data_IF_123673857189
#
_entry.id   IF_123673857189
#
_cell.length_a   1.000
_cell.length_b   1.000
_cell.length_c   1.000
_cell.angle_alpha   90.00
_cell.angle_beta   90.00
_cell.angle_gamma   90.00
#
_symmetry.space_group_name_H-M   'P 1'
#
loop_
_entity.id
_entity.type
_entity.pdbx_description
1 polymer ?
#
# COMPACT_ATOMS: atom_id res chain seq x y z
N UNK A 1 33.54 41.56 57.50
CA UNK A 1 32.31 41.43 58.37
C UNK A 1 31.26 41.24 57.76
N UNK A 2 30.31 40.45 57.23
CA UNK A 2 29.33 40.02 56.85
C UNK A 2 28.40 40.77 55.79
N UNK A 3 28.44 40.85 54.50
CA UNK A 3 27.23 41.13 53.44
C UNK A 3 27.24 40.08 52.52
N UNK A 4 27.67 38.84 52.68
CA UNK A 4 27.68 37.60 51.75
C UNK A 4 26.49 36.37 51.57
N UNK A 5 25.14 36.89 52.30
CA UNK A 5 24.44 36.26 52.94
C UNK A 5 22.69 36.35 52.38
N UNK A 6 22.67 37.08 51.75
CA UNK A 6 21.05 37.27 51.62
C UNK A 6 20.71 37.60 50.47
N UNK A 7 21.84 37.93 49.90
CA UNK A 7 20.95 38.00 47.63
C UNK A 7 21.02 36.41 47.07
N UNK A 8 21.12 35.29 47.45
CA UNK A 8 21.59 34.29 46.98
C UNK A 8 20.21 33.92 47.12
N UNK A 9 18.73 34.28 47.55
CA UNK A 9 17.52 33.26 47.92
C UNK A 9 16.71 33.95 47.08
N UNK A 10 16.46 34.68 45.99
CA UNK A 10 15.17 35.26 45.27
C UNK A 10 15.46 35.51 43.66
N UNK A 11 16.55 34.86 43.47
CA UNK A 11 16.62 34.35 41.77
C UNK A 11 16.72 32.69 41.72
N UNK A 12 16.07 32.13 41.87
CA UNK A 12 15.74 30.69 41.63
C UNK A 12 14.64 30.27 40.98
N UNK A 13 13.47 30.78 41.42
CA UNK A 13 12.12 29.97 41.32
C UNK A 13 11.03 30.76 40.18
N UNK A 14 11.61 31.46 39.25
CA UNK A 14 11.23 32.18 38.01
C UNK A 14 11.59 31.60 37.35
N UNK A 15 12.96 31.60 36.67
CA UNK A 15 13.55 30.92 35.50
C UNK A 15 13.46 29.15 35.95
N UNK A 16 13.33 28.52 36.64
CA UNK A 16 13.38 26.97 36.87
C UNK A 16 12.13 26.66 36.18
N UNK A 17 10.92 27.27 36.54
CA UNK A 17 9.45 26.94 35.76
C UNK A 17 9.80 27.10 34.55
N UNK A 18 10.16 28.32 33.71
CA UNK A 18 10.53 28.22 32.45
C UNK A 18 11.09 27.35 31.43
N UNK A 19 12.70 26.80 32.17
CA UNK A 19 13.12 25.60 31.89
C UNK A 19 12.75 24.74 31.85
N UNK A 20 11.98 24.14 32.74
CA UNK A 20 10.94 23.07 33.03
C UNK A 20 9.83 22.90 32.34
N UNK A 21 9.28 24.18 31.34
CA UNK A 21 7.89 23.94 30.87
C UNK A 21 8.71 23.84 29.11
N UNK A 22 9.55 24.63 28.94
CA UNK A 22 10.30 24.47 27.53
C UNK A 22 10.88 23.20 27.65
N UNK A 23 11.27 22.00 28.60
CA UNK A 23 12.22 20.63 28.26
C UNK A 23 10.79 19.73 28.06
N UNK A 24 9.59 20.29 29.08
CA UNK A 24 8.59 19.75 28.85
C UNK A 24 8.05 19.29 27.44
N UNK A 25 7.61 20.75 27.07
CA UNK A 25 6.87 20.69 25.68
C UNK A 25 8.27 20.09 24.79
N UNK A 26 9.32 20.10 24.62
CA UNK A 26 10.52 19.31 24.01
C UNK A 26 10.64 18.03 24.18
N UNK A 27 9.95 17.58 25.16
CA UNK A 27 9.57 16.29 25.21
C UNK A 27 8.74 16.28 25.01
N UNK A 28 7.75 16.39 24.79
CA UNK A 28 6.21 16.08 24.20
C UNK A 28 6.45 16.43 22.58
N UNK A 29 7.16 17.02 22.41
CA UNK A 29 7.41 16.96 20.96
C UNK A 29 8.01 15.71 20.23
N UNK A 30 9.29 15.57 21.02
CA UNK A 30 9.88 14.28 20.59
C UNK A 30 9.16 12.77 20.64
N UNK A 31 7.63 12.62 21.64
CA UNK A 31 7.15 11.56 21.81
C UNK A 31 5.97 11.42 20.33
N UNK A 32 5.67 12.46 20.15
CA UNK A 32 4.75 12.34 18.63
C UNK A 32 5.37 11.52 17.20
N UNK A 33 6.97 11.46 16.87
CA UNK A 33 7.82 10.89 16.16
C UNK A 33 7.04 9.53 15.40
N UNK A 34 6.16 8.53 15.67
CA UNK A 34 6.06 7.63 15.69
C UNK A 34 4.71 7.18 15.44
N UNK A 35 4.49 6.90 13.87
CA UNK A 35 3.21 5.64 13.51
C UNK A 35 3.52 5.65 12.47
N UNK A 36 3.83 7.02 11.72
CA UNK A 36 3.78 6.51 10.21
C UNK A 36 4.43 5.51 9.12
N UNK A 37 5.53 4.35 9.47
CA UNK A 37 6.22 3.79 9.03
C UNK A 37 5.24 2.20 9.43
N UNK A 38 4.69 2.14 10.67
CA UNK A 38 4.07 0.79 11.20
C UNK A 38 2.58 0.71 10.26
N UNK A 39 1.89 1.53 10.09
CA UNK A 39 0.64 1.89 8.97
C UNK A 39 0.80 1.61 7.72
N UNK A 40 2.25 2.12 6.81
CA UNK A 40 2.32 1.67 5.70
C UNK A 40 2.78 0.42 5.34
N UNK A 41 3.56 -0.69 6.55
CA UNK A 41 3.82 -1.43 6.31
C UNK A 41 2.59 -2.80 6.38
N UNK A 42 1.60 -2.54 7.21
CA UNK A 42 0.74 -2.78 7.33
C UNK A 42 -0.14 -3.34 6.15
N UNK A 43 -0.48 -1.74 5.40
CA UNK A 43 -1.07 -1.29 4.35
C UNK A 43 -0.64 -2.26 2.97
N UNK A 44 0.78 -2.23 3.10
CA UNK A 44 1.57 -2.88 1.93
C UNK A 44 1.52 -4.54 2.20
N UNK A 45 1.48 -4.73 3.19
CA UNK A 45 0.67 -6.53 3.54
C UNK A 45 -0.13 -6.87 3.08
N UNK A 46 -1.24 -5.99 3.76
CA UNK A 46 -2.61 -6.61 3.51
C UNK A 46 -3.04 -6.33 2.00
N UNK A 47 -2.68 -5.39 0.73
CA UNK A 47 -2.49 -5.32 -0.41
C UNK A 47 -1.73 -7.06 -0.81
N UNK A 48 -0.48 -6.86 -0.38
CA UNK A 48 0.27 -7.99 -0.79
C UNK A 48 -0.62 -9.41 -1.04
N UNK A 49 -1.60 -10.11 0.23
CA UNK A 49 -2.31 -11.19 0.50
C UNK A 49 -3.58 -10.49 -0.33
N UNK A 50 -4.19 -9.84 -0.78
CA UNK A 50 -5.28 -9.29 -1.51
C UNK A 50 -4.82 -9.98 -2.78
N UNK A 51 -3.69 -9.31 -3.34
CA UNK A 51 -3.26 -10.03 -4.30
C UNK A 51 -2.94 -11.07 -4.81
N UNK A 52 -2.20 -11.43 -4.07
CA UNK A 52 -2.20 -13.22 -3.82
C UNK A 52 -3.54 -14.12 -3.82
N UNK A 53 -4.07 -14.04 -3.42
CA UNK A 53 -5.42 -14.37 -3.25
C UNK A 53 -6.60 -14.14 -4.90
N UNK A 54 -5.99 -12.75 -5.33
CA UNK A 54 -6.63 -12.91 -6.40
C UNK A 54 -5.73 -13.50 -7.57
N UNK A 55 -4.76 -13.65 -7.69
CA UNK A 55 -3.50 -14.79 -7.85
C UNK A 55 -3.87 -16.43 -8.21
N UNK A 56 -4.23 -16.52 -6.83
CA UNK A 56 -4.30 -17.80 -6.35
C UNK A 56 -5.79 -18.20 -7.13
N UNK A 57 -6.76 -17.11 -6.72
CA UNK A 57 -8.22 -17.81 -7.44
C UNK A 57 -8.14 -17.49 -9.05
N UNK A 58 -7.02 -17.14 -9.94
CA UNK A 58 -7.03 -17.22 -11.39
C UNK A 58 -6.12 -18.55 -11.60
N UNK A 59 -5.12 -19.01 -11.05
CA UNK A 59 -4.66 -20.39 -11.12
C UNK A 59 -5.65 -21.17 -11.18
N UNK A 60 -6.60 -21.10 -10.08
CA UNK A 60 -7.83 -22.56 -10.03
C UNK A 60 -8.75 -22.58 -11.02
N UNK A 61 -8.72 -20.69 -11.08
CA UNK A 61 -10.06 -20.95 -12.72
C UNK A 61 -9.55 -21.23 -13.72
N UNK A 62 -8.27 -21.38 -13.88
CA UNK A 62 -7.28 -21.37 -15.54
C UNK A 62 -7.19 -23.09 -15.08
N UNK A 63 -7.34 -23.72 -13.89
CA UNK A 63 -7.63 -25.21 -13.72
C UNK A 63 -6.08 -25.56 -12.60
N UNK A 64 -4.77 -24.72 -12.70
CA UNK A 64 -4.24 -24.96 -12.18
C UNK A 64 -3.96 -24.64 -10.59
N UNK A 65 -4.07 -25.81 -9.81
CA UNK A 65 -4.33 -25.83 -8.32
C UNK A 65 -2.96 -26.20 -7.92
N UNK A 66 -1.76 -26.15 -8.37
CA UNK A 66 -0.49 -26.83 -7.63
C UNK A 66 0.51 -25.92 -7.78
N UNK A 67 0.49 -24.94 -9.44
CA UNK A 67 1.51 -23.66 -9.13
C UNK A 67 1.46 -22.91 -8.22
N UNK A 68 2.42 -22.58 -7.75
CA UNK A 68 2.70 -21.61 -6.25
C UNK A 68 2.73 -19.92 -7.14
N UNK A 69 2.06 -19.28 -6.37
CA UNK A 69 1.74 -17.63 -6.79
C UNK A 69 3.23 -17.29 -5.71
N UNK A 70 4.03 -16.53 -6.60
CA UNK A 70 5.17 -16.22 -6.36
C UNK A 70 5.07 -14.67 -5.21
N UNK A 71 5.76 -14.72 -4.80
CA UNK A 71 5.89 -13.31 -3.65
C UNK A 71 4.97 -11.94 -4.47
N UNK A 72 4.69 -11.35 -4.06
CA UNK A 72 4.03 -10.36 -4.28
C UNK A 72 5.47 -9.37 -4.33
N UNK A 73 5.48 -7.85 -4.91
CA UNK A 73 6.66 -6.96 -4.96
C UNK A 73 6.10 -5.94 -5.55
N UNK A 74 6.86 -4.66 -4.66
CA UNK A 74 6.16 -3.13 -4.46
C UNK A 74 7.54 -3.02 -5.15
N UNK A 75 6.98 -2.91 -6.91
CA UNK A 75 8.37 -1.81 -7.55
C UNK A 75 8.39 -0.43 -7.74
N UNK A 76 7.27 -0.10 -7.30
CA UNK A 76 7.29 1.55 -6.97
C UNK A 76 5.99 1.79 -5.87
N UNK A 77 6.22 3.16 -5.29
CA UNK A 77 5.20 3.42 -4.54
C UNK A 77 3.69 3.69 -4.75
N UNK A 78 2.83 2.32 -4.24
CA UNK A 78 1.65 1.76 -4.98
C UNK A 78 1.60 1.04 -6.04
N UNK A 79 2.40 0.66 -6.74
CA UNK A 79 2.78 -0.32 -7.43
C UNK A 79 3.24 -1.78 -7.38
N UNK A 80 2.59 -2.89 -7.38
CA UNK A 80 2.69 -4.29 -6.60
C UNK A 80 2.27 -5.14 -8.16
N UNK A 81 4.23 -5.48 -8.13
CA UNK A 81 3.68 -7.12 -9.65
C UNK A 81 3.57 -8.13 -8.58
N UNK A 82 2.80 -8.94 -9.94
CA UNK A 82 2.95 -10.59 -9.10
C UNK A 82 3.38 -11.11 -10.22
N UNK A 83 4.50 -12.09 -9.91
CA UNK A 83 4.77 -13.39 -11.11
C UNK A 83 3.83 -14.37 -11.00
N UNK A 84 3.69 -15.78 -11.73
CA UNK A 84 4.05 -17.42 -11.81
C UNK A 84 4.82 -17.68 -11.91
N UNK A 85 4.64 -18.97 -11.04
CA UNK A 85 5.84 -20.11 -11.50
C UNK A 85 5.68 -20.55 -12.66
N UNK A 86 5.13 -20.89 -13.37
CA UNK A 86 4.64 -21.62 -14.47
C UNK A 86 3.43 -20.37 -15.36
N UNK A 87 3.91 -20.59 -16.82
CA UNK A 87 2.47 -20.10 -18.07
C UNK A 87 1.32 -20.66 -17.64
N UNK A 88 0.22 -20.00 -17.70
CA UNK A 88 -0.87 -20.03 -17.55
C UNK A 88 -1.52 -19.09 -18.30
N UNK A 89 -2.96 -19.92 -18.83
CA UNK A 89 -3.86 -18.76 -19.49
C UNK A 89 -4.97 -18.41 -18.73
N UNK A 90 -5.42 -17.38 -18.75
CA UNK A 90 -6.80 -16.53 -18.15
C UNK A 90 -7.70 -15.63 -19.08
N UNK A 91 -8.56 -15.53 -18.26
CA UNK A 91 -9.23 -15.08 -18.50
C UNK A 91 -9.71 -13.48 -18.07
N UNK A 92 -9.48 -12.65 -19.23
CA UNK A 92 -9.91 -11.24 -18.72
C UNK A 92 -10.85 -10.61 -17.62
N UNK A 93 -12.04 -11.25 -17.81
CA UNK A 93 -13.16 -11.39 -17.32
C UNK A 93 -13.14 -11.73 -15.84
N UNK A 94 -13.10 -12.87 -15.53
CA UNK A 94 -12.45 -13.40 -14.19
C UNK A 94 -11.70 -12.29 -13.55
N UNK A 95 -10.21 -11.91 -13.97
CA UNK A 95 -9.55 -10.94 -13.45
C UNK A 95 -10.10 -9.88 -12.96
N UNK A 96 -10.68 -8.89 -13.59
CA UNK A 96 -11.25 -8.02 -13.46
C UNK A 96 -12.66 -8.49 -11.99
N UNK A 97 -13.42 -9.12 -12.31
CA UNK A 97 -14.43 -10.02 -11.66
C UNK A 97 -13.81 -9.97 -10.01
N UNK A 98 -12.48 -10.40 -9.97
CA UNK A 98 -11.44 -10.64 -8.82
C UNK A 98 -11.14 -10.09 -8.01
N UNK A 99 -10.84 -8.60 -9.19
CA UNK A 99 -10.05 -7.53 -8.57
C UNK A 99 -11.39 -6.95 -8.05
N UNK A 100 -12.61 -6.31 -8.76
CA UNK A 100 -13.53 -5.57 -7.94
C UNK A 100 -13.78 -5.91 -6.52
N UNK A 101 -13.94 -7.39 -6.21
CA UNK A 101 -14.77 -8.64 -5.39
C UNK A 101 -13.33 -8.17 -4.45
N UNK A 102 -12.54 -8.25 -4.36
CA UNK A 102 -10.57 -8.56 -3.51
C UNK A 102 -10.68 -7.07 -3.06
N UNK A 103 -10.65 -6.21 -4.37
CA UNK A 103 -10.04 -4.84 -4.15
C UNK A 103 -11.30 -3.36 -3.44
N UNK A 104 -11.89 -3.47 -2.50
CA UNK A 104 -13.40 -2.54 -2.15
C UNK A 104 -12.95 -1.21 -2.20
N UNK A 105 -13.66 -0.59 -2.29
CA UNK A 105 -13.77 1.10 -2.57
C UNK A 105 -13.19 1.75 -1.03
N UNK A 106 -13.65 0.93 0.38
CA UNK A 106 -13.37 1.23 1.59
C UNK A 106 -12.16 1.09 1.54
N UNK A 107 -11.13 0.52 1.08
CA UNK A 107 -9.86 0.32 1.16
C UNK A 107 -8.89 0.90 0.21
N UNK A 108 -9.17 1.36 -1.03
CA UNK A 108 -8.85 1.75 -2.59
C UNK A 108 -9.55 2.93 -2.78
N UNK A 109 -9.63 3.87 -2.43
CA UNK A 109 -10.51 4.99 -2.42
C UNK A 109 -10.76 5.33 -3.98
N UNK A 110 -9.29 5.60 -4.56
CA UNK A 110 -9.28 6.62 -5.60
C UNK A 110 -9.55 5.36 -6.66
N UNK A 111 -9.49 4.00 -6.46
CA UNK A 111 -9.42 3.04 -7.22
C UNK A 111 -8.54 2.35 -7.76
N UNK A 112 -8.25 1.83 -9.02
CA UNK A 112 -6.61 1.04 -9.24
C UNK A 112 -6.84 0.58 -10.72
N UNK A 113 -5.54 0.45 -11.11
CA UNK A 113 -5.45 0.35 -12.79
C UNK A 113 -4.53 -1.54 -12.39
N UNK A 114 -4.93 -2.16 -13.27
CA UNK A 114 -4.39 -3.50 -13.72
C UNK A 114 -3.89 -3.77 -14.95
N UNK A 115 -2.70 -3.88 -15.19
CA UNK A 115 -2.03 -4.39 -16.43
C UNK A 115 -1.57 -5.93 -16.59
N UNK A 116 -1.33 -6.18 -17.33
CA UNK A 116 -0.68 -7.77 -17.46
C UNK A 116 0.22 -8.02 -18.53
N UNK A 117 1.34 -8.07 -18.30
CA UNK A 117 2.39 -7.90 -19.02
C UNK A 117 3.13 -9.43 -19.74
N UNK A 118 3.13 -9.30 -20.92
CA UNK A 118 4.16 -10.45 -21.38
C UNK A 118 5.74 -10.63 -20.86
N UNK A 119 5.73 -11.35 -20.60
CA UNK A 119 7.63 -11.81 -19.97
C UNK A 119 8.40 -11.17 -20.95
N UNK A 120 8.48 -11.63 -21.83
CA UNK A 120 9.60 -11.44 -23.22
C UNK A 120 9.44 -10.35 -23.84
N UNK A 121 8.30 -9.61 -24.14
CA UNK A 121 8.12 -8.37 -25.03
C UNK A 121 7.97 -7.24 -24.13
N UNK A 122 7.82 -7.86 -23.02
CA UNK A 122 7.56 -6.25 -21.95
C UNK A 122 6.20 -5.55 -22.32
N UNK A 123 5.93 -5.92 -23.36
CA UNK A 123 4.50 -4.96 -23.72
C UNK A 123 3.01 -5.55 -22.45
N UNK A 124 2.07 -4.58 -22.68
CA UNK A 124 1.03 -4.89 -21.73
C UNK A 124 0.01 -5.43 -22.92
N UNK A 125 -0.55 -6.81 -22.71
CA UNK A 125 -1.21 -7.69 -23.40
C UNK A 125 -2.65 -7.40 -22.88
N UNK A 126 -3.26 -6.88 -21.76
CA UNK A 126 -4.24 -6.65 -21.01
C UNK A 126 -4.32 -5.55 -20.27
N UNK A 127 -5.59 -4.62 -19.91
CA UNK A 127 -5.34 -4.02 -19.18
C UNK A 127 -6.65 -3.24 -18.58
N UNK A 128 -6.86 -3.36 -17.36
CA UNK A 128 -8.26 -2.21 -17.45
C UNK A 128 -8.38 -1.16 -16.04
N UNK A 129 -9.31 -0.54 -15.81
CA UNK A 129 -9.25 0.88 -14.72
C UNK A 129 -10.23 0.44 -14.23
N UNK A 130 -10.44 0.71 -12.71
CA UNK A 130 -11.35 1.16 -12.37
C UNK A 130 -11.22 2.49 -11.17
N UNK A 131 -12.38 3.59 -11.37
CA UNK A 131 -12.03 4.73 -10.13
C UNK A 131 -13.56 4.71 -10.11
N UNK A 132 -13.51 4.75 -8.50
CA UNK A 132 -14.70 4.92 -7.96
C UNK A 132 -15.01 6.25 -7.91
N UNK A 133 -14.60 7.09 -7.92
CA UNK A 133 -15.00 8.66 -8.57
C UNK A 133 -15.95 8.67 -9.68
N UNK A 134 -15.28 7.87 -10.53
CA UNK A 134 -16.72 8.22 -11.59
C UNK A 134 -16.50 6.49 -12.34
N UNK A 135 -17.87 6.21 -12.83
CA UNK A 135 -18.89 5.23 -13.27
C UNK A 135 -18.15 3.95 -14.02
N UNK A 136 -17.37 4.86 -15.03
CA UNK A 136 -16.90 4.28 -16.45
C UNK A 136 -14.88 3.32 -15.70
N UNK A 137 -15.61 1.99 -16.05
CA UNK A 137 -15.01 1.36 -16.16
C UNK A 137 -14.09 1.00 -17.48
N UNK A 138 -12.80 1.08 -18.03
CA UNK A 138 -12.07 0.89 -19.24
C UNK A 138 -11.54 -0.65 -19.31
N UNK A 139 -12.49 -1.71 -19.59
CA UNK A 139 -11.93 -2.71 -19.99
C UNK A 139 -12.29 -3.83 -20.80
N UNK A 140 -10.89 -4.39 -21.76
CA UNK A 140 -11.60 -5.44 -22.63
C UNK A 140 -12.16 -6.67 -22.00
N UNK A 141 -13.29 -7.23 -22.66
CA UNK A 141 -13.32 -8.11 -22.68
C UNK A 141 -13.95 -9.36 -23.29
N UNK A 142 -14.40 -10.72 -22.72
CA UNK A 142 -14.68 -11.74 -23.93
C UNK A 142 -13.60 -12.21 -24.79
N UNK A 143 -12.12 -12.05 -24.83
CA UNK A 143 -11.51 -12.69 -25.00
C UNK A 143 -10.31 -13.59 -23.84
N UNK A 144 -9.88 -14.55 -23.97
CA UNK A 144 -9.35 -15.19 -22.97
C UNK A 144 -7.92 -15.54 -23.31
N UNK A 145 -6.49 -14.85 -22.59
CA UNK A 145 -5.57 -14.94 -23.48
C UNK A 145 -4.92 -16.50 -22.99
N UNK A 146 -4.37 -16.60 -24.37
CA UNK A 146 -3.50 -18.40 -24.42
C UNK A 146 -2.64 -18.68 -23.32
N UNK A 147 -2.29 -19.60 -23.16
CA UNK A 147 -1.03 -20.12 -21.90
C UNK A 147 -0.10 -18.98 -22.25
N UNK A 148 0.90 -18.56 -21.25
CA UNK A 148 2.03 -17.55 -22.03
C UNK A 148 2.43 -17.54 -20.04
N UNK A 149 3.81 -16.73 -20.89
CA UNK A 149 4.32 -15.96 -19.46
C UNK A 149 3.66 -14.63 -19.30
N UNK A 150 3.70 -14.34 -18.32
CA UNK A 150 2.47 -13.34 -17.59
C UNK A 150 2.70 -12.73 -16.42
N UNK A 151 3.45 -11.27 -15.93
CA UNK A 151 3.43 -10.59 -15.13
C UNK A 151 2.06 -10.04 -14.83
N UNK A 152 1.29 -9.74 -13.45
CA UNK A 152 0.22 -8.92 -13.63
C UNK A 152 0.83 -7.65 -12.59
N UNK A 153 0.56 -6.52 -12.57
CA UNK A 153 0.57 -5.03 -12.03
C UNK A 153 -0.33 -4.70 -11.61
N UNK A 154 -0.75 -4.38 -10.70
CA UNK A 154 -1.57 -3.52 -9.47
C UNK A 154 -0.89 -1.89 -9.26
N UNK A 155 -1.76 -1.25 -10.03
CA UNK A 155 -1.27 0.49 -9.57
C UNK A 155 -2.32 1.11 -8.66
N UNK A 156 -2.23 1.17 -7.14
CA UNK A 156 -3.36 2.07 -6.48
C UNK A 156 -2.78 3.65 -6.46
N UNK A 157 -3.44 4.31 -7.21
CA UNK A 157 -3.13 6.17 -6.87
C UNK A 157 -3.43 6.48 -5.00
N UNK A 158 -2.73 7.44 -4.59
CA UNK A 158 -2.77 7.35 -3.25
C UNK A 158 -2.37 7.00 -2.22
N UNK A 159 -1.80 5.36 -2.85
CA UNK A 159 -2.12 4.22 -1.91
C UNK A 159 -1.36 4.35 -0.40
N UNK A 160 -0.75 5.55 -0.24
CA UNK A 160 0.00 5.92 1.39
C UNK A 160 -0.05 6.92 1.99
N UNK A 161 -1.43 8.02 0.95
CA UNK A 161 -1.56 9.02 1.49
C UNK A 161 -2.87 9.09 1.99
N UNK A 162 -4.11 8.09 1.75
CA UNK A 162 -5.24 7.66 2.53
C UNK A 162 -4.61 7.05 3.97
N UNK A 163 -3.73 6.64 4.10
CA UNK A 163 -3.03 6.20 5.70
C UNK A 163 -2.81 7.73 6.85
N UNK A 164 -3.38 8.59 6.55
CA UNK A 164 -3.49 9.70 7.38
C UNK A 164 -4.39 9.94 7.52
N UNK A 165 -5.66 9.01 6.94
CA UNK A 165 -6.75 9.51 8.12
C UNK A 165 -7.98 8.64 8.50
N UNK A 166 -6.99 7.79 9.02
CA UNK A 166 -7.59 6.68 10.39
C UNK A 166 -6.92 6.93 11.67
#
# INVERSE_FOLDING_TARGET
MNVEIVLASLCNRRLMVSSRWVALLAAIFFITSFDKRTDRDLRSKQANILIREIGHRLLLQSGDSISRVMPVTEVKEGVFQLHFEKKFQFNPDSLMALAKGLLPSTKFTAGYMVTVHDCLQAGIVYGFMINYNSPDVLACKGRSQPAGCYSIEFSFPDFYDNAALQ
#
